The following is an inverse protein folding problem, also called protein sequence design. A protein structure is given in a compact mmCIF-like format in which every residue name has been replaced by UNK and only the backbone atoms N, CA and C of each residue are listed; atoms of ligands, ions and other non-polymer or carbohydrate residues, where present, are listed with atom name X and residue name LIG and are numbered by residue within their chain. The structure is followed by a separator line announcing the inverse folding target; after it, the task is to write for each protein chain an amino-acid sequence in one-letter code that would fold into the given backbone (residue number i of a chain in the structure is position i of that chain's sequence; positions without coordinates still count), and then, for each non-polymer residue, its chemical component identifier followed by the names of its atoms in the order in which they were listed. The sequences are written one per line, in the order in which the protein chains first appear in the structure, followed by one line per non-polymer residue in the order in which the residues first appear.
data_IF_214209820485
#
_entry.id   IF_214209820485
#
_cell.length_a   1.000
_cell.length_b   1.000
_cell.length_c   1.000
_cell.angle_alpha   90.00
_cell.angle_beta   90.00
_cell.angle_gamma   90.00
#
_symmetry.space_group_name_H-M   'P 1'
#
loop_
_entity.id
_entity.type
_entity.pdbx_description
1 polymer ?
#
# COMPACT_ATOMS: atom_id res chain seq x y z
N UNK A 1 1.56 13.43 23.79
CA UNK A 1 2.22 13.71 22.81
C UNK A 1 3.42 12.94 22.32
N UNK A 2 4.11 12.05 21.51
CA UNK A 2 4.85 11.38 21.54
C UNK A 2 6.23 11.79 20.69
N UNK A 3 7.48 12.05 21.04
CA UNK A 3 8.56 12.34 19.98
C UNK A 3 9.01 11.54 19.31
N UNK A 4 8.47 10.39 19.00
CA UNK A 4 9.39 9.58 18.15
C UNK A 4 11.25 9.47 18.70
N UNK A 5 11.24 9.75 20.11
CA UNK A 5 13.28 9.55 19.79
C UNK A 5 13.41 8.32 20.51
N UNK A 6 14.23 7.56 20.07
CA UNK A 6 14.69 6.87 20.64
C UNK A 6 15.60 6.61 21.70
N UNK A 7 15.89 5.28 22.55
CA UNK A 7 16.95 5.46 23.60
C UNK A 7 18.45 6.40 23.24
N UNK A 8 18.26 6.25 22.20
CA UNK A 8 20.36 6.83 21.76
C UNK A 8 19.26 8.64 21.20
N UNK A 9 19.77 9.41 22.16
CA UNK A 9 20.20 11.08 21.93
C UNK A 9 20.32 10.98 20.31
N UNK A 10 19.52 12.05 20.24
CA UNK A 10 19.66 12.71 18.63
C UNK A 10 18.86 11.63 17.83
N UNK A 11 18.47 10.97 17.97
CA UNK A 11 18.27 9.56 16.50
C UNK A 11 16.70 9.58 17.41
N UNK A 12 15.85 9.67 16.03
CA UNK A 12 14.47 9.64 16.14
C UNK A 12 13.76 8.29 15.47
N UNK A 13 12.68 7.37 15.31
CA UNK A 13 12.42 6.43 14.40
C UNK A 13 10.39 6.65 14.35
N UNK A 14 10.46 6.24 13.05
CA UNK A 14 9.11 6.31 12.61
C UNK A 14 8.39 5.52 12.06
N UNK A 15 6.78 5.23 11.41
CA UNK A 15 6.27 4.14 10.38
C UNK A 15 6.74 3.21 11.00
N UNK A 16 6.96 1.94 9.94
CA UNK A 16 6.74 0.48 10.58
C UNK A 16 8.00 -0.18 11.29
N UNK A 17 9.19 0.66 11.27
CA UNK A 17 10.30 0.34 12.24
C UNK A 17 9.73 0.53 13.57
N UNK A 18 8.73 1.25 13.72
CA UNK A 18 7.87 1.25 15.50
C UNK A 18 6.61 0.57 15.85
N UNK A 19 6.40 1.15 14.79
CA UNK A 19 4.34 0.49 15.05
C UNK A 19 4.28 -1.09 14.36
N UNK A 20 5.46 -1.41 13.16
CA UNK A 20 4.59 -2.66 12.65
C UNK A 20 3.98 -1.97 10.94
N UNK A 21 3.86 -3.19 10.48
CA UNK A 21 3.20 -2.95 9.11
C UNK A 21 2.14 -1.85 9.36
N UNK A 22 1.73 -0.73 8.24
CA UNK A 22 1.19 0.57 8.71
C UNK A 22 0.82 0.65 7.18
N UNK A 23 -0.66 1.37 6.67
CA UNK A 23 -0.78 2.07 5.72
C UNK A 23 0.36 3.51 5.36
N UNK A 24 0.41 3.78 4.23
CA UNK A 24 1.31 4.89 3.79
C UNK A 24 0.62 5.82 4.56
N UNK A 25 -0.03 6.37 4.57
CA UNK A 25 -0.70 7.47 5.45
C UNK A 25 -0.33 8.09 6.80
N UNK A 26 -0.57 6.72 7.81
CA UNK A 26 0.29 6.47 9.28
C UNK A 26 1.63 6.62 8.93
N UNK A 27 2.29 5.94 7.80
CA UNK A 27 3.72 6.48 8.01
C UNK A 27 4.13 7.75 7.58
N UNK A 28 3.38 8.11 6.92
CA UNK A 28 3.72 10.02 6.18
C UNK A 28 3.31 10.76 7.72
N UNK A 29 2.28 10.54 8.81
CA UNK A 29 2.26 10.94 9.60
C UNK A 29 3.18 11.05 10.74
N UNK A 30 3.49 9.77 11.13
CA UNK A 30 4.68 9.51 12.16
C UNK A 30 5.83 10.07 11.63
N UNK A 31 6.29 10.24 10.04
CA UNK A 31 7.28 11.45 9.17
C UNK A 31 7.03 12.18 9.83
N UNK A 32 6.04 13.18 9.98
CA UNK A 32 5.59 14.43 9.97
C UNK A 32 5.88 14.85 11.86
N UNK A 33 5.43 13.88 12.55
CA UNK A 33 5.55 13.96 14.07
C UNK A 33 7.03 14.30 14.15
N UNK A 34 7.66 12.94 13.60
CA UNK A 34 8.97 12.79 14.04
C UNK A 34 9.76 14.53 13.21
N UNK A 35 9.52 14.94 12.35
CA UNK A 35 10.29 15.97 12.38
C UNK A 35 9.81 17.45 13.21
N UNK A 36 8.53 17.62 13.21
CA UNK A 36 8.25 18.19 14.78
C UNK A 36 9.32 18.25 15.85
N UNK A 37 9.66 16.91 16.10
CA UNK A 37 9.86 16.88 17.60
C UNK A 37 11.85 16.96 17.00
N UNK A 38 12.22 16.49 15.57
CA UNK A 38 13.41 16.97 15.28
C UNK A 38 13.91 18.59 15.13
N UNK A 39 13.15 19.11 14.60
CA UNK A 39 12.94 20.54 14.75
C UNK A 39 12.98 21.23 16.06
N UNK A 40 12.26 20.67 17.14
CA UNK A 40 12.14 21.20 18.67
C UNK A 40 13.48 20.59 19.21
N UNK A 41 13.95 19.44 19.30
CA UNK A 41 15.33 19.48 19.66
C UNK A 41 16.57 19.66 19.30
N UNK A 42 16.28 20.60 18.18
CA UNK A 42 17.48 21.13 17.72
C UNK A 42 17.41 23.07 17.50
N UNK A 43 16.07 23.45 19.00
CA UNK A 43 16.02 24.10 19.29
C UNK A 43 15.13 25.20 18.50
N UNK A 44 14.64 24.73 16.97
CA UNK A 44 13.61 25.02 16.42
C UNK A 44 12.08 25.06 16.98
N UNK A 45 11.35 25.70 16.99
CA UNK A 45 9.63 25.59 17.37
C UNK A 45 8.50 24.47 16.75
N UNK A 46 9.03 23.68 15.99
CA UNK A 46 8.30 22.57 15.66
C UNK A 46 7.01 22.86 14.69
N UNK A 47 7.46 24.07 14.26
CA UNK A 47 6.55 24.54 12.91
C UNK A 47 6.99 24.39 11.53
N UNK A 48 6.40 22.91 10.81
CA UNK A 48 6.09 22.55 9.68
C UNK A 48 5.08 22.71 8.25
N UNK A 49 4.36 23.35 8.94
CA UNK A 49 3.26 23.80 7.87
C UNK A 49 3.76 24.54 6.97
N UNK A 50 5.17 24.68 6.03
CA UNK A 50 5.42 25.43 5.52
C UNK A 50 4.99 25.15 3.96
N UNK A 51 4.20 25.54 3.11
CA UNK A 51 3.97 25.05 1.66
C UNK A 51 5.09 25.28 0.44
N UNK A 52 5.45 24.28 0.29
CA UNK A 52 6.93 24.36 -0.52
C UNK A 52 6.41 24.14 -1.96
N UNK A 53 5.34 23.90 -2.42
CA UNK A 53 5.10 23.76 -3.89
C UNK A 53 3.34 24.56 -3.64
N UNK A 54 2.87 24.93 -4.71
CA UNK A 54 1.81 24.86 -5.38
C UNK A 54 1.01 23.48 -5.43
N UNK A 55 -0.31 23.38 -4.31
CA UNK A 55 -1.09 21.75 -4.91
C UNK A 55 -0.69 21.92 -6.55
N UNK A 56 -0.23 20.71 -6.57
CA UNK A 56 -0.98 20.13 -8.09
C UNK A 56 -2.17 20.28 -8.64
N UNK A 57 -2.83 20.54 -9.53
CA UNK A 57 -4.25 20.38 -9.58
C UNK A 57 -4.28 18.82 -10.81
N UNK A 58 -4.69 17.99 -9.80
CA UNK A 58 -5.60 16.51 -10.35
C UNK A 58 -6.29 16.80 -11.68
N UNK A 59 -5.26 16.12 -12.41
CA UNK A 59 -6.05 15.81 -14.04
C UNK A 59 -7.07 14.93 -13.01
N UNK A 60 -8.23 15.06 -13.59
CA UNK A 60 -8.89 13.99 -13.65
C UNK A 60 -8.65 12.77 -14.30
N UNK A 61 -8.48 11.63 -13.02
CA UNK A 61 -8.34 10.07 -14.50
C UNK A 61 -9.28 9.85 -15.07
N UNK A 62 -9.18 9.16 -16.46
CA UNK A 62 -9.99 9.02 -17.01
C UNK A 62 -11.06 8.39 -16.57
N UNK A 63 -12.50 7.83 -16.59
CA UNK A 63 -13.69 7.25 -16.80
C UNK A 63 -12.88 5.74 -17.37
N UNK A 64 -13.24 5.01 -16.32
CA UNK A 64 -12.98 3.62 -16.79
C UNK A 64 -13.96 2.82 -16.69
N UNK A 65 -14.67 2.98 -17.77
CA UNK A 65 -16.19 2.17 -18.33
C UNK A 65 -15.72 0.58 -18.44
N UNK A 66 -14.75 -0.11 -17.73
CA UNK A 66 -15.03 -1.34 -17.68
C UNK A 66 -15.50 -1.60 -16.48
N UNK A 67 -16.83 -2.02 -16.55
CA UNK A 67 -17.52 -2.60 -15.45
C UNK A 67 -16.69 -3.57 -14.91
N UNK A 68 -17.05 -3.83 -13.70
CA UNK A 68 -16.46 -4.88 -12.26
C UNK A 68 -16.02 -6.11 -12.84
N UNK A 69 -14.92 -6.48 -13.05
CA UNK A 69 -14.45 -7.89 -13.33
C UNK A 69 -13.79 -8.72 -11.98
N UNK A 70 -14.21 -9.80 -12.11
CA UNK A 70 -13.65 -10.47 -10.59
C UNK A 70 -12.43 -11.05 -10.69
N UNK A 71 -11.58 -11.23 -10.17
CA UNK A 71 -10.72 -12.13 -10.01
C UNK A 71 -10.94 -14.00 -10.76
N UNK A 72 -10.18 -13.93 -11.47
CA UNK A 72 -10.29 -15.33 -12.39
C UNK A 72 -9.72 -16.20 -11.54
N UNK A 73 -11.06 -17.69 -11.00
CA UNK A 73 -9.73 -18.96 -10.05
C UNK A 73 -8.91 -19.43 -11.12
N UNK A 74 -7.48 -19.65 -10.14
CA UNK A 74 -6.42 -19.98 -10.50
C UNK A 74 -6.95 -21.34 -10.61
N UNK A 75 -6.61 -22.18 -12.05
CA UNK A 75 -7.17 -23.63 -12.44
C UNK A 75 -6.16 -24.53 -11.13
N UNK A 76 -6.97 -25.77 -10.66
CA UNK A 76 -5.96 -26.05 -9.86
C UNK A 76 -6.36 -28.18 -10.24
N UNK A 77 -5.27 -28.61 -9.69
CA UNK A 77 -5.31 -30.25 -9.92
C UNK A 77 -6.53 -30.91 -9.24
N UNK A 78 -7.43 -31.35 -9.49
CA UNK A 78 -8.37 -32.57 -9.10
C UNK A 78 -7.88 -32.92 -7.65
N UNK A 79 -8.59 -32.87 -6.83
CA UNK A 79 -8.12 -33.24 -5.72
C UNK A 79 -7.71 -34.76 -5.30
N UNK A 80 -8.36 -35.34 -6.05
CA UNK A 80 -8.01 -37.40 -6.34
C UNK A 80 -6.62 -37.08 -6.71
N UNK A 81 -6.41 -36.23 -7.51
CA UNK A 81 -4.57 -36.44 -8.15
C UNK A 81 -3.99 -35.78 -7.12
N UNK A 82 -4.40 -34.73 -6.33
CA UNK A 82 -3.31 -34.63 -5.40
C UNK A 82 -2.67 -34.49 -4.46
N UNK A 83 -3.27 -35.84 -3.97
CA UNK A 83 -3.16 -37.12 -2.41
C UNK A 83 -1.90 -37.70 -2.91
N UNK A 84 -1.68 -38.25 -4.54
CA UNK A 84 -0.69 -39.49 -4.43
C UNK A 84 0.78 -38.77 -4.87
N UNK A 85 0.75 -37.42 -5.33
CA UNK A 85 2.23 -36.56 -6.10
C UNK A 85 2.85 -35.17 -5.69
N UNK A 86 3.66 -34.71 -5.83
CA UNK A 86 4.33 -33.60 -5.74
C UNK A 86 4.20 -32.70 -6.82
N UNK A 87 2.95 -33.22 -7.66
CA UNK A 87 2.53 -32.49 -8.49
C UNK A 87 2.41 -31.25 -7.92
N UNK A 88 2.67 -29.83 -8.89
CA UNK A 88 2.14 -28.26 -8.73
C UNK A 88 0.35 -28.23 -8.52
N UNK A 89 0.38 -27.92 -7.62
CA UNK A 89 -1.38 -28.01 -7.24
C UNK A 89 -2.16 -26.37 -7.91
N UNK A 90 -1.75 -25.22 -7.91
CA UNK A 90 -1.90 -24.38 -8.86
C UNK A 90 -1.19 -24.70 -10.22
N UNK A 91 -2.40 -24.63 -10.98
CA UNK A 91 -1.48 -24.72 -12.45
C UNK A 91 -1.61 -23.23 -12.98
N UNK A 92 -1.08 -23.14 -14.35
CA UNK A 92 -1.29 -21.87 -15.10
C UNK A 92 -2.40 -21.14 -15.73
N UNK A 93 -2.90 -20.22 -15.88
CA UNK A 93 -3.94 -19.71 -17.12
C UNK A 93 -3.16 -20.48 -18.47
N UNK A 94 -4.23 -20.50 -19.03
CA UNK A 94 -4.09 -20.53 -20.54
C UNK A 94 -3.72 -19.19 -21.13
N UNK A 95 -2.93 -19.08 -22.08
CA UNK A 95 -2.57 -17.99 -22.97
C UNK A 95 -3.82 -16.71 -22.89
N UNK A 96 -5.02 -17.34 -23.36
CA UNK A 96 -6.61 -16.37 -23.40
C UNK A 96 -6.52 -16.16 -21.83
N UNK A 97 -7.02 -16.74 -20.75
CA UNK A 97 -6.95 -16.55 -19.36
C UNK A 97 -6.00 -15.36 -18.80
N UNK A 98 -4.70 -15.08 -18.88
CA UNK A 98 -4.01 -14.54 -18.51
C UNK A 98 -3.61 -13.39 -19.27
N UNK A 99 -3.97 -13.19 -20.70
CA UNK A 99 -4.34 -12.01 -20.87
C UNK A 99 -5.69 -11.29 -20.66
N UNK A 100 -6.62 -12.29 -20.39
CA UNK A 100 -7.81 -11.84 -19.97
C UNK A 100 -7.48 -10.79 -18.68
N UNK A 101 -6.76 -11.65 -17.76
CA UNK A 101 -6.80 -11.21 -16.33
C UNK A 101 -5.23 -10.38 -16.08
N UNK A 102 -4.66 -10.62 -17.31
CA UNK A 102 -3.83 -8.85 -17.48
C UNK A 102 -4.53 -7.51 -17.89
N UNK A 103 -5.59 -7.46 -18.68
CA UNK A 103 -6.57 -6.82 -18.76
C UNK A 103 -7.21 -5.96 -17.46
N UNK A 104 -7.45 -7.29 -16.61
CA UNK A 104 -8.43 -6.82 -15.51
C UNK A 104 -8.47 -5.73 -14.83
N UNK A 105 -9.20 -4.47 -14.41
CA UNK A 105 -9.10 -3.36 -13.71
C UNK A 105 -8.53 -3.97 -11.93
N UNK A 106 -7.75 -3.48 -11.70
CA UNK A 106 -6.99 -2.82 -10.59
C UNK A 106 -7.88 -2.19 -9.74
N UNK A 107 -8.77 -1.36 -9.96
CA UNK A 107 -9.14 -0.01 -9.54
C UNK A 107 -10.57 -0.82 -8.29
N UNK A 108 -9.71 -1.24 -7.28
CA UNK A 108 -10.51 -1.12 -5.92
C UNK A 108 -11.40 0.04 -4.98
N UNK A 109 -10.83 1.77 -5.63
CA UNK A 109 -11.86 2.73 -5.27
C UNK A 109 -12.58 2.64 -5.80
N UNK A 110 -13.23 1.75 -7.20
CA UNK A 110 -14.42 2.06 -7.88
C UNK A 110 -15.42 0.73 -6.97
N UNK A 111 -15.43 -0.03 -6.13
CA UNK A 111 -15.90 -1.32 -5.00
C UNK A 111 -17.06 -0.55 -4.57
N UNK A 112 -18.27 -1.23 -5.44
CA UNK A 112 -19.33 -1.00 -4.86
C UNK A 112 -19.85 -1.75 -3.09
N UNK A 113 -19.50 -1.37 -2.20
CA UNK A 113 -19.78 -1.87 -1.05
C UNK A 113 -21.49 -2.38 -0.90
N UNK A 114 -21.93 -3.51 -1.68
CA UNK A 114 -23.31 -4.03 -1.19
C UNK A 114 -23.17 -4.25 -0.05
#
# INVERSE_FOLDING_TARGET
TYTLATGREGVFAGGDAVTGPATVIEAIAAGRQAAISIDKYLGGKGVIDEKLAPPEELEALPEIDEGEKHRLPIPTLPLGERLGSFAEVELSLSEELAIEEATRCLRCDLEERE
#
